data_IF_618787509847
#
_entry.id   IF_618787509847
#
_cell.length_a   1.000
_cell.length_b   1.000
_cell.length_c   1.000
_cell.angle_alpha   90.00
_cell.angle_beta   90.00
_cell.angle_gamma   90.00
#
_symmetry.space_group_name_H-M   'P 1'
#
loop_
_entity.id
_entity.type
_entity.pdbx_description
1 polymer ?
#
# COMPACT_ATOMS: atom_id res chain seq x y z
N UNK A 1 -12.67 24.94 -21.87
CA UNK A 1 -11.85 23.33 -22.11
C UNK A 1 -11.13 23.14 -21.14
N UNK A 2 -10.47 24.45 -20.16
CA UNK A 2 -9.66 24.07 -19.48
C UNK A 2 -9.92 23.43 -18.08
N UNK A 3 -10.97 23.65 -17.31
CA UNK A 3 -11.60 23.18 -16.24
C UNK A 3 -11.39 22.12 -16.04
N UNK A 4 -12.09 21.17 -16.93
CA UNK A 4 -11.76 19.93 -16.95
C UNK A 4 -10.32 19.15 -16.18
N UNK A 5 -9.54 20.04 -16.95
CA UNK A 5 -8.31 19.46 -16.82
C UNK A 5 -7.62 20.01 -15.76
N UNK A 6 -7.99 20.54 -15.28
CA UNK A 6 -7.37 21.42 -14.12
C UNK A 6 -6.62 20.12 -12.66
N UNK A 7 -7.91 19.20 -12.36
CA UNK A 7 -7.75 18.50 -11.37
C UNK A 7 -6.99 17.34 -11.98
N UNK A 8 -7.17 16.60 -12.93
CA UNK A 8 -6.36 15.63 -13.64
C UNK A 8 -5.00 16.47 -14.26
N UNK A 9 -4.51 17.05 -14.98
CA UNK A 9 -3.42 17.14 -15.20
C UNK A 9 -2.50 17.81 -13.75
N UNK A 10 -3.29 18.32 -12.93
CA UNK A 10 -2.10 18.60 -11.37
C UNK A 10 -2.05 17.14 -11.31
N UNK A 11 -2.98 15.98 -10.60
CA UNK A 11 -2.33 15.05 -10.51
C UNK A 11 -1.88 14.13 -11.60
N UNK A 12 -1.69 14.29 -12.93
CA UNK A 12 -1.14 13.51 -13.60
C UNK A 12 0.34 13.85 -13.67
N UNK A 13 0.52 15.75 -13.35
CA UNK A 13 1.76 16.17 -13.07
C UNK A 13 2.71 15.68 -11.67
N UNK A 14 1.91 15.47 -10.79
CA UNK A 14 2.15 14.93 -9.49
C UNK A 14 2.65 13.52 -9.81
N UNK A 15 2.10 12.64 -10.38
CA UNK A 15 2.17 11.26 -10.23
C UNK A 15 3.41 11.20 -11.13
N UNK A 16 3.71 12.32 -12.49
CA UNK A 16 4.89 12.05 -13.11
C UNK A 16 6.22 12.43 -12.36
N UNK A 17 5.77 13.46 -11.71
CA UNK A 17 7.11 14.00 -10.94
C UNK A 17 7.83 12.84 -9.85
N UNK A 18 7.17 12.38 -9.08
CA UNK A 18 7.29 11.79 -7.84
C UNK A 18 7.46 9.99 -8.57
N UNK A 19 7.03 9.62 -9.59
CA UNK A 19 6.80 8.34 -10.20
C UNK A 19 7.86 7.24 -9.57
N UNK A 20 9.20 7.48 -9.42
CA UNK A 20 9.88 6.53 -9.17
C UNK A 20 9.98 6.21 -7.77
N UNK A 21 8.88 7.26 -6.71
CA UNK A 21 9.02 6.73 -5.34
C UNK A 21 7.57 6.83 -5.06
N UNK A 22 6.46 6.49 -5.71
CA UNK A 22 5.30 6.00 -5.47
C UNK A 22 4.97 4.62 -5.74
N UNK A 23 4.49 4.27 -4.40
CA UNK A 23 4.44 2.70 -4.01
C UNK A 23 2.71 2.91 -3.87
N UNK A 24 2.12 1.72 -4.15
CA UNK A 24 0.72 1.42 -3.56
C UNK A 24 0.46 0.38 -2.84
N UNK A 25 -0.51 0.30 -2.09
CA UNK A 25 -0.70 -1.36 -1.09
C UNK A 25 -1.94 -1.59 -1.78
N UNK A 26 -2.59 -2.90 -1.74
CA UNK A 26 -3.40 -3.73 -2.30
C UNK A 26 -4.00 -4.92 -0.99
N UNK A 27 -4.71 -4.58 0.01
CA UNK A 27 -4.88 -5.49 0.93
C UNK A 27 -6.46 -6.42 -0.08
N UNK A 28 -6.10 -7.33 -0.22
CA UNK A 28 -7.00 -8.45 -0.46
C UNK A 28 -7.27 -9.91 0.18
N UNK A 29 -8.54 -10.75 -0.42
CA UNK A 29 -8.73 -11.84 0.56
C UNK A 29 -8.55 -13.02 -0.55
N UNK A 30 -8.34 -13.90 -0.36
CA UNK A 30 -8.40 -15.39 -1.07
C UNK A 30 -9.02 -16.64 -0.01
N UNK A 31 -9.61 -16.91 -0.83
CA UNK A 31 -10.38 -18.21 0.21
C UNK A 31 -9.77 -19.60 -0.49
N UNK A 32 -8.98 -20.40 0.45
CA UNK A 32 -8.51 -22.07 0.48
C UNK A 32 -8.82 -22.94 1.22
N UNK A 33 -9.06 -24.04 0.26
CA UNK A 33 -9.88 -25.11 1.34
C UNK A 33 -9.09 -25.86 1.66
N UNK A 34 -8.88 -26.18 3.09
CA UNK A 34 -7.92 -26.78 3.89
C UNK A 34 -8.52 -27.84 4.51
N UNK A 35 -7.45 -29.10 5.18
CA UNK A 35 -8.66 -29.58 5.72
C UNK A 35 -9.75 -29.57 6.54
N UNK A 36 -9.66 -27.96 7.63
CA UNK A 36 -10.75 -27.91 8.26
C UNK A 36 -11.92 -27.10 7.94
N UNK A 37 -11.70 -27.20 6.67
CA UNK A 37 -12.57 -26.51 5.72
C UNK A 37 -12.02 -25.10 4.75
N UNK A 38 -12.92 -24.71 4.70
CA UNK A 38 -12.79 -23.23 3.80
C UNK A 38 -12.05 -21.96 4.70
N UNK A 39 -11.15 -21.62 4.32
CA UNK A 39 -10.49 -20.49 5.38
C UNK A 39 -9.71 -19.26 4.42
N UNK A 40 -10.26 -18.07 4.74
CA UNK A 40 -10.21 -16.49 4.24
C UNK A 40 -8.57 -16.27 4.98
N UNK A 41 -8.02 -16.43 3.53
CA UNK A 41 -6.52 -15.76 3.75
C UNK A 41 -6.61 -14.23 3.34
N UNK A 42 -5.86 -13.44 4.02
CA UNK A 42 -5.55 -11.77 3.71
C UNK A 42 -4.32 -11.68 3.18
N UNK A 43 -4.49 -10.94 2.14
CA UNK A 43 -3.03 -11.06 1.70
C UNK A 43 -2.76 -9.50 1.35
N UNK A 44 -1.63 -9.02 2.13
CA UNK A 44 -1.45 -7.25 1.95
C UNK A 44 -0.17 -7.70 0.79
N UNK A 45 0.04 -6.70 -0.52
CA UNK A 45 0.60 -6.63 -1.50
C UNK A 45 0.89 -5.25 -1.94
N UNK A 46 2.09 -4.51 -2.03
CA UNK A 46 3.12 -3.40 -1.98
C UNK A 46 3.52 -3.60 -3.48
N UNK A 47 2.71 -2.41 -4.58
CA UNK A 47 3.55 -2.68 -5.72
C UNK A 47 4.71 -0.75 -6.12
N UNK A 48 5.16 -1.32 -6.79
CA UNK A 48 5.85 -0.34 -6.95
C UNK A 48 5.92 0.54 -8.37
N UNK A 49 4.94 1.02 -8.45
CA UNK A 49 4.13 2.28 -9.78
C UNK A 49 5.32 1.93 -11.20
N UNK A 50 6.17 2.50 -10.60
CA UNK A 50 7.13 2.93 -12.21
C UNK A 50 7.66 1.49 -12.64
N UNK A 51 8.08 0.73 -11.90
CA UNK A 51 8.42 -0.95 -12.61
C UNK A 51 7.33 -2.39 -12.46
N UNK A 52 6.22 -2.02 -12.05
CA UNK A 52 4.99 -2.35 -11.43
C UNK A 52 6.00 -3.76 -10.76
N UNK A 53 6.62 -4.19 -10.30
CA UNK A 53 7.14 -4.61 -8.96
C UNK A 53 5.88 -5.15 -8.35
N UNK A 54 5.78 -6.38 -7.72
CA UNK A 54 4.83 -6.25 -6.74
C UNK A 54 5.64 -7.10 -5.82
N UNK A 55 5.23 -6.78 -4.70
CA UNK A 55 5.79 -7.91 -3.25
C UNK A 55 4.31 -8.19 -2.31
N UNK A 56 4.64 -9.12 -2.17
CA UNK A 56 3.72 -9.81 -1.24
C UNK A 56 4.18 -9.76 0.21
N UNK A 57 3.64 -8.25 0.99
CA UNK A 57 4.19 -8.24 2.15
C UNK A 57 4.05 -9.42 3.09
N UNK A 58 2.66 -9.71 3.40
CA UNK A 58 2.14 -10.67 4.24
C UNK A 58 0.94 -11.70 3.78
N UNK A 59 0.87 -12.66 4.12
CA UNK A 59 -0.67 -13.52 3.93
C UNK A 59 -1.10 -14.44 5.44
N UNK A 60 -1.91 -14.06 5.93
CA UNK A 60 -2.27 -14.42 7.22
C UNK A 60 -4.13 -14.64 6.95
N UNK A 61 -4.46 -15.54 8.07
CA UNK A 61 -6.22 -15.33 8.53
C UNK A 61 -5.97 -14.39 9.37
N UNK A 62 -5.59 -14.25 10.29
CA UNK A 62 -6.01 -13.31 11.55
C UNK A 62 -4.93 -11.65 11.29
N UNK A 63 -5.16 -11.19 10.32
CA UNK A 63 -4.65 -9.80 9.96
C UNK A 63 -5.06 -8.65 11.12
N UNK A 64 -4.33 -9.04 12.36
CA UNK A 64 -4.59 -8.12 13.40
C UNK A 64 -3.49 -7.31 13.89
N UNK A 65 -3.67 -6.20 14.53
CA UNK A 65 -2.74 -5.07 14.50
C UNK A 65 -1.30 -5.09 14.60
N UNK A 66 -1.14 -6.64 15.14
CA UNK A 66 0.23 -7.10 15.43
C UNK A 66 0.97 -7.58 14.73
N UNK A 67 -0.17 -8.26 13.47
CA UNK A 67 0.67 -8.76 12.44
C UNK A 67 0.99 -7.59 11.33
N UNK A 68 0.30 -6.75 11.31
CA UNK A 68 -0.11 -5.17 10.41
C UNK A 68 1.20 -4.90 10.88
N UNK A 69 1.51 -4.09 11.87
CA UNK A 69 3.07 -3.41 12.39
C UNK A 69 4.10 -4.41 12.12
N UNK A 70 4.26 -5.84 12.24
CA UNK A 70 5.55 -6.59 11.86
C UNK A 70 5.71 -6.66 10.60
N UNK A 71 4.36 -6.93 9.65
CA UNK A 71 4.78 -6.38 8.26
C UNK A 71 5.13 -4.64 7.50
N UNK A 72 4.53 -3.80 8.51
CA UNK A 72 5.23 -2.29 8.34
C UNK A 72 6.56 -2.51 8.22
N UNK A 73 7.19 -2.77 9.40
CA UNK A 73 8.66 -3.26 9.85
C UNK A 73 9.05 -3.45 9.33
N UNK A 74 8.75 -4.82 8.32
CA UNK A 74 9.74 -5.59 7.52
C UNK A 74 9.49 -4.56 6.14
N UNK A 75 8.32 -3.78 5.67
CA UNK A 75 8.74 -3.07 4.53
C UNK A 75 9.42 -1.77 4.88
N UNK A 76 9.53 -1.77 5.54
CA UNK A 76 10.25 0.22 6.01
C UNK A 76 11.63 -0.22 5.89
N UNK A 77 11.85 -1.50 6.63
CA UNK A 77 13.91 -1.60 6.55
C UNK A 77 14.55 -1.28 6.16
N UNK A 78 15.49 -0.19 6.54
CA UNK A 78 16.11 0.54 5.86
C UNK A 78 17.04 -0.37 5.04
N UNK A 79 17.75 -1.69 5.05
CA UNK A 79 18.34 -2.25 4.54
C UNK A 79 17.93 -3.35 3.25
N UNK A 80 16.04 -3.61 3.27
CA UNK A 80 15.87 -4.93 2.94
C UNK A 80 14.48 -4.55 2.26
N UNK A 81 13.84 -3.39 3.38
CA UNK A 81 12.63 -2.96 2.90
C UNK A 81 12.01 -2.76 1.41
N UNK A 82 10.64 -3.31 1.17
CA UNK A 82 10.10 -2.93 -0.08
C UNK A 82 10.07 -1.76 -0.72
N UNK A 83 9.45 -0.88 0.65
CA UNK A 83 9.20 0.62 1.01
C UNK A 83 10.18 1.61 1.21
N UNK A 84 11.50 0.83 1.68
CA UNK A 84 12.80 2.07 1.78
C UNK A 84 12.81 2.94 0.47
N UNK A 85 12.78 2.91 -0.40
CA UNK A 85 13.02 3.84 -1.54
C UNK A 85 11.25 4.42 -1.60
N UNK A 86 10.38 4.31 -1.07
CA UNK A 86 9.24 5.16 -1.13
C UNK A 86 8.81 6.12 -0.57
N UNK A 87 8.39 7.45 -1.15
CA UNK A 87 8.37 8.78 -0.67
C UNK A 87 6.96 8.84 -0.76
N UNK A 88 6.14 8.47 -1.27
CA UNK A 88 4.29 8.52 -1.16
C UNK A 88 3.75 7.17 -1.50
N UNK A 89 2.95 6.75 -0.31
CA UNK A 89 2.10 5.20 -0.73
C UNK A 89 0.59 5.91 -0.66
N UNK A 90 0.32 5.25 -1.84
CA UNK A 90 -1.18 5.39 -2.00
C UNK A 90 -2.19 3.67 -0.96
N UNK A 91 -2.90 4.16 0.07
CA UNK A 91 -3.16 3.10 0.97
C UNK A 91 -4.77 3.50 0.69
N UNK A 92 -5.48 2.44 0.22
CA UNK A 92 -6.87 2.53 0.72
C UNK A 92 -7.31 2.74 2.08
N UNK A 93 -8.76 3.31 2.36
CA UNK A 93 -9.43 3.80 3.62
C UNK A 93 -9.97 2.69 4.28
N UNK A 94 -10.22 1.68 3.66
CA UNK A 94 -10.21 0.39 4.15
C UNK A 94 -9.82 0.28 6.18
N UNK A 95 -10.51 0.10 6.86
CA UNK A 95 -10.35 -0.09 8.06
C UNK A 95 -9.61 -1.11 8.55
N UNK A 96 -9.25 -2.29 7.62
CA UNK A 96 -8.16 -2.92 8.14
C UNK A 96 -6.57 -2.35 7.55
N UNK A 97 -6.40 -1.06 6.94
CA UNK A 97 -5.39 -0.86 6.77
C UNK A 97 -5.08 0.52 7.85
N UNK A 98 -6.31 0.83 8.80
CA UNK A 98 -5.69 1.88 9.72
C UNK A 98 -4.51 1.85 10.55
N UNK A 99 -4.14 0.42 11.21
CA UNK A 99 -2.93 0.44 11.70
C UNK A 99 -1.82 0.44 10.91
N UNK A 100 -1.90 0.20 9.68
CA UNK A 100 -0.61 0.23 8.89
C UNK A 100 -0.55 1.94 8.42
N UNK A 101 -1.43 2.23 7.97
CA UNK A 101 -1.59 3.90 7.89
C UNK A 101 -0.81 4.78 9.18
N UNK A 102 -1.48 4.55 10.07
CA UNK A 102 -0.94 4.80 11.51
C UNK A 102 0.97 4.66 11.90
N UNK A 103 0.83 3.30 11.97
CA UNK A 103 2.55 3.39 11.59
C UNK A 103 2.97 4.04 10.63
N UNK A 104 2.98 4.40 9.45
CA UNK A 104 3.59 4.98 8.29
C UNK A 104 3.65 6.01 8.68
N UNK A 105 2.44 6.99 9.13
CA UNK A 105 2.57 8.02 9.68
C UNK A 105 3.50 8.31 10.58
N UNK A 106 3.38 7.59 11.47
CA UNK A 106 4.34 8.00 13.20
C UNK A 106 5.46 7.41 12.63
N UNK A 107 6.19 6.18 12.03
CA UNK A 107 7.29 5.94 12.46
C UNK A 107 8.07 6.56 10.53
N UNK A 108 7.19 6.76 9.70
CA UNK A 108 8.44 6.73 8.31
C UNK A 108 8.08 8.70 8.09
N UNK A 109 8.53 9.41 6.87
CA UNK A 109 8.29 10.27 6.60
C UNK A 109 7.33 10.33 5.06
N UNK A 110 7.01 9.27 4.53
CA UNK A 110 6.69 8.53 3.74
C UNK A 110 4.81 9.02 3.68
N UNK A 111 4.71 9.76 2.69
CA UNK A 111 3.24 10.52 2.49
C UNK A 111 2.22 9.79 2.64
N UNK A 112 1.07 9.49 2.90
CA UNK A 112 -0.34 8.45 2.46
C UNK A 112 -1.28 9.40 1.53
N UNK A 113 -0.89 8.59 0.30
CA UNK A 113 -2.12 9.10 -0.74
C UNK A 113 -3.27 8.28 -0.97
N UNK A 114 -4.88 9.12 -0.58
CA UNK A 114 -6.12 8.52 -0.90
C UNK A 114 -5.97 7.69 -2.67
N UNK A 115 -6.57 6.50 -2.84
CA UNK A 115 -6.42 5.97 -4.05
C UNK A 115 -7.08 6.72 -5.14
N UNK A 116 -8.78 7.52 -4.87
CA UNK A 116 -9.55 7.70 -5.33
C UNK A 116 -8.80 8.94 -6.34
N UNK A 117 -7.66 9.53 -5.36
CA UNK A 117 -6.91 10.97 -6.67
C UNK A 117 -6.94 10.14 -7.77
N UNK A 118 -6.69 8.82 -8.23
CA UNK A 118 -6.50 8.22 -9.79
C UNK A 118 -7.68 8.14 -10.63
N UNK A 119 -8.44 8.18 -10.37
CA UNK A 119 -10.05 8.32 -10.92
C UNK A 119 -10.44 9.24 -11.37
#
# INVERSE_FOLDING_TARGET
PAPDRQGTPAWSTFLTAHWDSIFATDFTTVEVWTRNGLVTFYVLAVMHLKTRRVHIAGITPSPNATWMKQVCRNLTDDKDGFLKAASQLIVDRDTSLISMREFIDTHTDVVLLPPKSLV
#
